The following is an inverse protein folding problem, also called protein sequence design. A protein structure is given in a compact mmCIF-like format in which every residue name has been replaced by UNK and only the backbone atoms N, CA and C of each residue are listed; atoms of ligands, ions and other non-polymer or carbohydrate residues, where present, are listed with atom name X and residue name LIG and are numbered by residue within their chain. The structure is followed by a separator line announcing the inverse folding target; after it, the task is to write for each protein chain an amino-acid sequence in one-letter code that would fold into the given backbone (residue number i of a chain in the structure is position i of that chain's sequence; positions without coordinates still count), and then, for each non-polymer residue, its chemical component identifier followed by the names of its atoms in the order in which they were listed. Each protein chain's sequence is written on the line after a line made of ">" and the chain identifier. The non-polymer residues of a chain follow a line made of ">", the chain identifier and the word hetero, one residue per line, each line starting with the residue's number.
data_IF_735793321246
#
_entry.id   IF_735793321246
#
_cell.length_a   1.000
_cell.length_b   1.000
_cell.length_c   1.000
_cell.angle_alpha   90.00
_cell.angle_beta   90.00
_cell.angle_gamma   90.00
#
_symmetry.space_group_name_H-M   'P 1'
#
loop_
_entity.id
_entity.type
_entity.pdbx_description
1 polymer ?
#
# COMPACT_ATOMS: atom_id res chain seq x y z
N UNK A 1 -60.83 -21.82 1.87
CA UNK A 1 -59.80 -20.92 1.71
C UNK A 1 -58.74 -20.41 2.99
N UNK A 2 -58.95 -21.34 3.96
CA UNK A 2 -58.41 -20.87 4.99
C UNK A 2 -57.29 -22.00 5.29
N UNK A 3 -56.76 -23.53 4.52
CA UNK A 3 -56.20 -24.23 4.63
C UNK A 3 -54.43 -23.87 3.83
N UNK A 4 -55.02 -23.17 3.28
CA UNK A 4 -53.33 -22.48 2.34
C UNK A 4 -52.74 -21.55 2.88
N UNK A 5 -53.10 -21.27 3.77
CA UNK A 5 -52.03 -20.08 4.88
C UNK A 5 -51.82 -20.59 6.03
N UNK A 6 -51.74 -21.59 6.54
CA UNK A 6 -50.99 -22.56 7.49
C UNK A 6 -49.37 -23.47 6.82
N UNK A 7 -49.75 -23.58 5.76
CA UNK A 7 -48.61 -24.00 4.97
C UNK A 7 -47.72 -23.34 4.85
N UNK A 8 -48.05 -21.24 4.58
CA UNK A 8 -46.45 -20.64 4.10
C UNK A 8 -45.90 -20.54 5.28
N UNK A 9 -46.40 -20.87 7.01
CA UNK A 9 -45.71 -20.46 7.84
C UNK A 9 -44.64 -21.30 8.67
N UNK A 10 -44.37 -22.47 7.66
CA UNK A 10 -43.70 -24.07 8.56
C UNK A 10 -42.83 -23.93 7.55
N UNK A 11 -42.36 -23.29 6.61
CA UNK A 11 -41.17 -23.19 6.09
C UNK A 11 -40.21 -22.63 7.02
N UNK A 12 -39.50 -23.95 8.10
CA UNK A 12 -38.08 -23.29 8.86
C UNK A 12 -37.14 -22.54 7.95
N UNK A 13 -36.59 -21.36 8.24
CA UNK A 13 -35.54 -21.04 7.26
C UNK A 13 -34.73 -22.45 7.25
N UNK A 14 -34.51 -22.40 5.98
CA UNK A 14 -33.69 -23.26 5.33
C UNK A 14 -31.93 -22.84 5.80
N UNK A 15 -31.40 -23.15 6.72
CA UNK A 15 -30.20 -22.77 7.03
C UNK A 15 -29.34 -22.72 6.20
N UNK A 16 -29.04 -21.62 6.33
CA UNK A 16 -28.23 -20.96 5.38
C UNK A 16 -27.33 -21.62 5.74
N UNK A 17 -25.84 -22.41 5.26
CA UNK A 17 -24.65 -23.21 5.27
C UNK A 17 -24.31 -21.90 5.29
N UNK A 18 -23.61 -21.49 6.05
CA UNK A 18 -22.90 -20.27 6.01
C UNK A 18 -21.22 -20.90 5.78
N UNK A 19 -21.15 -20.83 4.49
CA UNK A 19 -19.98 -21.14 3.27
C UNK A 19 -18.60 -20.54 4.06
N UNK A 20 -17.70 -21.33 5.15
CA UNK A 20 -17.34 -21.36 5.92
C UNK A 20 -15.89 -20.41 4.73
N UNK A 21 -15.88 -19.44 4.99
CA UNK A 21 -14.91 -18.42 4.28
C UNK A 21 -13.78 -18.98 4.56
N UNK A 22 -12.91 -19.59 3.79
CA UNK A 22 -11.40 -19.67 3.95
C UNK A 22 -10.71 -18.87 4.32
N UNK A 23 -10.16 -18.63 4.87
CA UNK A 23 -9.72 -17.21 5.35
C UNK A 23 -8.60 -16.79 4.46
N UNK A 24 -8.51 -15.72 4.51
CA UNK A 24 -8.05 -15.16 3.35
C UNK A 24 -6.60 -14.78 3.55
N UNK A 25 -5.78 -14.98 2.79
CA UNK A 25 -4.38 -14.76 3.01
C UNK A 25 -4.22 -13.61 2.65
N UNK A 26 -3.90 -12.32 3.54
CA UNK A 26 -3.41 -11.30 3.59
C UNK A 26 -2.95 -10.63 4.79
N UNK A 27 -2.23 -9.44 3.96
CA UNK A 27 -1.48 -8.59 4.78
C UNK A 27 -1.54 -7.17 4.65
N UNK A 28 -1.21 -6.44 5.06
CA UNK A 28 -1.72 -5.10 5.25
C UNK A 28 -0.34 -4.38 5.62
N UNK A 29 0.22 -3.14 4.96
CA UNK A 29 1.56 -3.04 5.25
C UNK A 29 1.35 -1.21 4.85
N UNK A 30 2.60 -0.37 5.31
CA UNK A 30 2.05 1.05 4.75
C UNK A 30 4.07 1.63 4.73
N UNK A 31 3.89 2.42 3.36
CA UNK A 31 4.86 3.42 3.12
C UNK A 31 4.59 5.18 3.65
N UNK A 32 5.78 5.74 4.25
CA UNK A 32 5.70 6.86 4.37
C UNK A 32 6.52 7.34 3.32
N UNK A 33 6.60 9.12 3.11
CA UNK A 33 7.48 10.08 2.52
C UNK A 33 7.13 11.23 3.46
N UNK A 34 7.68 12.04 4.06
CA UNK A 34 7.06 13.31 4.60
C UNK A 34 5.55 12.70 4.90
N UNK A 35 4.58 13.45 4.09
CA UNK A 35 3.71 13.75 4.78
C UNK A 35 2.15 12.79 4.18
N UNK A 36 2.82 12.35 2.74
CA UNK A 36 2.32 10.85 2.23
C UNK A 36 2.48 9.69 2.69
N UNK A 37 1.60 9.31 3.35
CA UNK A 37 1.05 7.65 3.86
C UNK A 37 0.40 6.72 2.60
N UNK A 38 1.17 6.02 2.11
CA UNK A 38 0.44 4.61 1.02
C UNK A 38 0.19 3.63 2.05
N UNK A 39 -0.92 3.10 1.99
CA UNK A 39 -1.44 1.51 2.58
C UNK A 39 -1.77 0.90 1.75
N UNK A 40 -0.76 -0.14 1.31
CA UNK A 40 -1.08 -1.58 0.39
C UNK A 40 -1.41 -2.79 1.34
N UNK A 41 -2.57 -3.69 0.44
CA UNK A 41 -3.57 -4.52 0.91
C UNK A 41 -2.66 -5.41 -0.21
N UNK A 42 -2.49 -6.34 0.44
CA UNK A 42 -1.53 -7.68 -0.39
C UNK A 42 -2.41 -8.58 -0.14
N UNK A 43 -2.67 -9.51 -1.32
CA UNK A 43 -3.61 -10.78 -0.54
C UNK A 43 -3.03 -11.81 -1.95
N UNK A 44 -3.39 -12.93 -1.33
CA UNK A 44 -3.43 -14.14 -2.60
C UNK A 44 -4.12 -13.72 -4.00
N UNK A 45 -3.70 -14.22 -5.09
CA UNK A 45 -4.43 -13.25 -6.39
C UNK A 45 -3.83 -13.66 -7.50
N UNK A 46 -3.59 -13.12 -8.90
CA UNK A 46 -3.31 -12.87 -10.52
C UNK A 46 -2.30 -12.17 -10.78
N UNK A 47 -1.83 -11.89 -9.31
CA UNK A 47 -0.74 -9.95 -10.17
C UNK A 47 -1.12 -9.34 -10.09
N UNK A 48 -2.52 -8.99 -9.44
CA UNK A 48 -3.39 -7.31 -10.04
C UNK A 48 -2.49 -6.52 -9.16
N UNK A 49 -1.84 -5.00 -9.57
CA UNK A 49 -1.71 -4.06 -8.96
C UNK A 49 -2.54 -2.82 -9.58
N UNK A 50 -2.98 -2.51 -8.55
CA UNK A 50 -3.93 -1.25 -8.08
C UNK A 50 -3.14 -0.11 -7.01
N UNK A 51 -3.54 1.53 -7.77
CA UNK A 51 -2.94 2.17 -6.71
C UNK A 51 -4.56 3.20 -6.99
N UNK A 52 -5.35 3.40 -5.91
CA UNK A 52 -6.61 4.16 -6.10
C UNK A 52 -7.45 3.63 -7.09
N UNK A 53 -7.48 2.23 -7.10
CA UNK A 53 -8.08 1.79 -7.92
C UNK A 53 -8.02 2.23 -9.69
N UNK A 54 -6.81 3.07 -10.23
CA UNK A 54 -6.16 2.56 -11.42
C UNK A 54 -5.30 1.99 -11.22
N UNK A 55 -4.68 1.44 -12.44
CA UNK A 55 -3.56 0.06 -12.55
C UNK A 55 -1.97 1.67 -12.25
N UNK A 56 -0.83 0.74 -12.06
CA UNK A 56 -0.02 1.53 -12.53
C UNK A 56 0.31 2.56 -13.29
N UNK A 57 -0.31 2.04 -14.70
CA UNK A 57 0.41 2.90 -16.18
C UNK A 57 -0.57 4.21 -16.20
N UNK A 58 -1.52 4.61 -15.27
CA UNK A 58 -2.06 5.76 -15.29
C UNK A 58 -2.16 6.87 -13.89
N UNK A 59 -1.02 6.24 -13.26
CA UNK A 59 -0.52 7.34 -12.33
C UNK A 59 0.36 8.39 -12.52
N UNK A 60 -0.29 9.85 -12.29
CA UNK A 60 0.57 10.94 -12.94
C UNK A 60 1.85 10.91 -11.46
N UNK A 61 2.76 12.02 -11.91
CA UNK A 61 3.07 12.21 -13.32
C UNK A 61 4.01 10.65 -14.28
N UNK A 62 4.00 11.00 -15.25
CA UNK A 62 4.01 9.83 -16.15
C UNK A 62 6.01 9.76 -16.11
N UNK A 63 6.80 10.61 -15.75
CA UNK A 63 7.78 10.44 -15.73
C UNK A 63 8.51 9.34 -14.57
N UNK A 64 7.60 9.87 -13.19
CA UNK A 64 7.60 8.68 -12.46
C UNK A 64 7.21 7.80 -12.46
N UNK A 65 6.63 7.33 -12.91
CA UNK A 65 6.09 5.73 -13.39
C UNK A 65 7.40 5.03 -13.59
N UNK A 66 8.27 4.64 -13.93
CA UNK A 66 9.40 4.16 -14.06
C UNK A 66 10.14 3.97 -12.41
N UNK A 67 9.85 4.94 -11.65
CA UNK A 67 9.84 4.46 -10.29
C UNK A 67 8.93 3.88 -9.62
N UNK A 68 8.24 3.69 -9.65
CA UNK A 68 6.41 3.06 -9.38
C UNK A 68 7.24 1.22 -9.85
N UNK A 69 7.37 0.89 -11.39
CA UNK A 69 7.79 0.18 -11.34
C UNK A 69 9.43 -0.57 -11.27
N UNK A 70 10.03 -0.02 -10.24
CA UNK A 70 11.45 -0.17 -10.30
C UNK A 70 11.52 -1.81 -9.06
N UNK A 71 10.40 -1.78 -8.37
CA UNK A 71 10.25 -2.86 -7.46
C UNK A 71 9.93 -4.46 -8.42
N UNK A 72 9.20 -4.11 -9.43
CA UNK A 72 8.44 -4.93 -10.36
C UNK A 72 9.59 -5.52 -11.20
N UNK A 73 10.64 -4.60 -11.63
CA UNK A 73 11.38 -4.86 -12.64
C UNK A 73 12.36 -5.93 -11.79
N UNK A 74 12.88 -5.01 -10.78
CA UNK A 74 14.25 -5.75 -10.01
C UNK A 74 13.50 -7.44 -9.41
N UNK A 75 12.30 -7.58 -9.26
CA UNK A 75 11.99 -8.72 -8.79
C UNK A 75 11.83 -9.81 -9.93
N UNK A 76 11.03 -8.84 -10.59
CA UNK A 76 10.84 -9.83 -11.82
C UNK A 76 9.12 -10.09 -11.93
N UNK A 77 8.66 -10.15 -12.42
CA UNK A 77 6.69 -10.35 -12.87
C UNK A 77 6.49 -11.85 -11.95
N UNK A 78 7.45 -13.02 -11.79
CA UNK A 78 7.31 -14.02 -11.69
C UNK A 78 6.64 -14.05 -9.65
N UNK A 79 7.40 -13.03 -9.31
CA UNK A 79 7.13 -12.96 -7.63
C UNK A 79 5.97 -11.68 -7.72
N UNK A 80 5.20 -11.68 -8.18
CA UNK A 80 4.08 -10.86 -8.49
C UNK A 80 2.89 -11.74 -8.88
N UNK A 81 2.71 -12.60 -9.61
CA UNK A 81 2.19 -13.43 -10.22
C UNK A 81 1.19 -13.64 -9.02
N UNK A 82 1.75 -13.94 -8.27
CA UNK A 82 0.78 -15.01 -6.83
C UNK A 82 -0.13 -14.08 -5.90
N UNK A 83 0.27 -12.75 -6.51
CA UNK A 83 -0.43 -11.42 -5.26
C UNK A 83 -1.16 -10.56 -5.83
N UNK A 84 -2.35 -10.08 -5.23
CA UNK A 84 -3.14 -8.89 -5.86
C UNK A 84 -2.79 -8.15 -4.76
N UNK A 85 -1.84 -6.97 -5.26
CA UNK A 85 -1.83 -5.40 -4.27
C UNK A 85 -2.74 -4.15 -4.82
N UNK A 86 -2.94 -3.82 -3.69
CA UNK A 86 -3.96 -2.73 -3.76
C UNK A 86 -3.31 -1.50 -2.91
N UNK A 87 -3.24 -0.55 -3.06
CA UNK A 87 -2.71 0.65 -2.49
C UNK A 87 -3.29 1.75 -2.53
N UNK A 88 -3.52 1.98 -1.09
CA UNK A 88 -4.22 3.31 -0.70
C UNK A 88 -3.11 4.29 -0.43
N UNK A 89 -3.26 5.46 -1.50
CA UNK A 89 -2.32 6.75 -1.12
C UNK A 89 -3.28 8.01 -0.14
N UNK A 90 -2.89 8.93 0.37
CA UNK A 90 -3.39 10.03 1.49
C UNK A 90 -2.14 11.28 1.42
N UNK A 91 -2.66 12.21 1.34
CA UNK A 91 -1.70 13.22 1.69
C UNK A 91 -0.49 13.74 0.94
N UNK A 92 0.13 14.71 1.53
CA UNK A 92 1.62 15.28 0.85
C UNK A 92 1.26 15.51 -0.99
N UNK A 93 2.93 15.37 -1.63
CA UNK A 93 2.42 15.48 -3.25
C UNK A 93 2.84 14.73 -3.97
N UNK A 94 2.46 14.95 -5.49
CA UNK A 94 2.45 13.73 -6.06
C UNK A 94 3.95 13.24 -5.89
N UNK A 95 5.13 13.76 -5.90
CA UNK A 95 6.28 12.44 -5.54
C UNK A 95 6.37 11.91 -4.80
N UNK A 96 6.28 12.88 -3.42
CA UNK A 96 6.16 12.26 -1.88
C UNK A 96 5.05 10.80 -2.03
N UNK A 97 3.75 10.64 -2.79
CA UNK A 97 2.89 10.09 -3.22
C UNK A 97 3.38 8.61 -3.80
N UNK A 98 4.43 8.62 -4.82
CA UNK A 98 5.17 7.60 -5.43
C UNK A 98 5.91 6.89 -4.36
N UNK A 99 7.04 7.90 -3.96
CA UNK A 99 7.96 7.12 -2.71
C UNK A 99 7.05 6.74 -1.87
N UNK A 100 6.39 7.20 -1.52
CA UNK A 100 5.77 6.36 -0.36
C UNK A 100 4.83 4.84 -0.98
N UNK A 101 4.16 4.78 -2.31
CA UNK A 101 3.43 3.94 -2.88
C UNK A 101 4.70 3.01 -3.12
N UNK A 102 5.43 2.93 -3.81
CA UNK A 102 7.26 2.11 -4.12
C UNK A 102 7.22 1.22 -2.89
N UNK A 103 7.43 2.44 -1.80
CA UNK A 103 7.96 1.61 0.06
C UNK A 103 6.95 0.85 0.13
N UNK A 104 5.56 0.77 -0.12
CA UNK A 104 4.65 0.09 0.24
C UNK A 104 4.27 -0.97 -0.37
N UNK A 105 4.87 -0.93 -1.68
CA UNK A 105 4.54 -2.21 -2.16
C UNK A 105 5.55 -2.99 -2.49
N UNK A 106 6.83 -3.01 -1.82
CA UNK A 106 7.87 -3.41 -1.76
C UNK A 106 7.89 -4.19 -0.05
N UNK A 107 7.33 -3.70 0.62
CA UNK A 107 7.18 -3.91 2.17
C UNK A 107 6.16 -4.82 1.89
N UNK A 108 4.78 -4.78 1.52
CA UNK A 108 3.80 -5.57 1.25
C UNK A 108 4.43 -6.72 0.74
N UNK A 109 5.05 -7.29 -0.47
CA UNK A 109 5.86 -8.39 -1.01
C UNK A 109 6.33 -9.24 0.39
N UNK A 110 7.28 -8.84 1.11
CA UNK A 110 7.74 -9.35 2.27
C UNK A 110 7.44 -9.40 2.70
N UNK A 111 6.50 -8.61 3.55
CA UNK A 111 5.37 -9.12 4.70
C UNK A 111 4.43 -10.45 4.35
N UNK A 112 3.97 -10.77 2.94
CA UNK A 112 3.47 -11.59 2.30
C UNK A 112 3.80 -13.34 2.50
N UNK A 113 5.72 -12.91 1.78
CA UNK A 113 6.32 -14.15 1.97
C UNK A 113 7.11 -14.72 3.17
N UNK A 114 7.47 -13.58 3.90
CA UNK A 114 7.16 -13.83 5.65
C UNK A 114 6.29 -14.63 6.30
N UNK A 115 5.33 -14.28 5.65
CA UNK A 115 3.51 -14.90 6.29
C UNK A 115 3.56 -16.23 5.84
N UNK A 116 3.15 -16.53 4.48
CA UNK A 116 2.57 -17.01 3.57
C UNK A 116 3.30 -18.02 2.82
N UNK A 117 4.52 -18.15 2.45
CA UNK A 117 5.75 -18.31 1.34
C UNK A 117 6.75 -19.45 2.24
N UNK A 118 7.55 -19.00 2.50
CA UNK A 118 9.00 -19.01 2.99
C UNK A 118 9.73 -18.12 3.61
N UNK A 119 10.77 -18.00 4.38
CA UNK A 119 11.90 -17.09 5.00
C UNK A 119 13.09 -16.83 4.52
N UNK A 120 13.52 -17.95 3.41
CA UNK A 120 14.28 -18.29 2.44
C UNK A 120 14.32 -17.35 1.70
N UNK A 121 13.12 -17.45 0.74
CA UNK A 121 12.75 -16.27 -0.07
C UNK A 121 12.30 -15.25 0.06
N UNK A 122 11.84 -14.90 0.91
CA UNK A 122 12.04 -13.42 1.95
C UNK A 122 12.97 -12.64 2.15
N UNK A 123 14.33 -13.73 2.70
CA UNK A 123 15.71 -12.99 2.66
C UNK A 123 16.41 -12.64 1.30
N UNK A 124 16.28 -13.45 -0.10
CA UNK A 124 16.89 -13.23 -0.93
C UNK A 124 15.96 -11.56 -1.34
N UNK A 125 14.69 -11.83 -1.42
CA UNK A 125 13.68 -10.75 -2.02
C UNK A 125 13.95 -9.14 -1.16
N UNK A 126 14.35 -9.56 0.23
CA UNK A 126 14.84 -8.42 0.87
C UNK A 126 15.99 -8.10 0.66
N UNK A 127 17.09 -8.93 0.34
CA UNK A 127 18.98 -8.19 -0.01
C UNK A 127 19.08 -7.61 -1.50
N UNK A 128 18.05 -8.25 -2.22
CA UNK A 128 18.17 -7.74 -3.86
C UNK A 128 17.09 -5.80 -3.62
N UNK A 129 16.42 -5.94 -2.93
CA UNK A 129 15.86 -4.76 -2.59
C UNK A 129 16.63 -3.91 -1.77
N UNK A 130 17.61 -4.47 -1.29
CA UNK A 130 18.22 -3.30 -0.03
C UNK A 130 19.56 -2.81 -0.98
N UNK A 131 20.04 -3.86 -1.42
CA UNK A 131 21.30 -3.53 -2.27
C UNK A 131 20.96 -2.47 -3.30
N UNK A 132 19.89 -2.72 -4.17
CA UNK A 132 19.22 -1.63 -4.84
C UNK A 132 19.13 -0.09 -4.35
N UNK A 133 18.11 -0.17 -3.67
CA UNK A 133 17.94 1.04 -2.66
C UNK A 133 17.16 1.05 -1.08
N UNK A 134 17.87 1.47 -0.27
CA UNK A 134 17.65 1.35 1.12
C UNK A 134 16.21 1.80 1.50
N UNK A 135 15.90 2.97 0.66
CA UNK A 135 14.47 4.28 0.84
C UNK A 135 13.22 2.73 0.29
N UNK A 136 13.42 1.63 -0.28
CA UNK A 136 12.35 0.57 -0.48
C UNK A 136 11.69 0.17 0.59
N UNK A 137 12.43 -0.14 1.62
CA UNK A 137 12.31 -1.02 2.77
C UNK A 137 11.71 0.09 4.15
N UNK A 138 13.08 0.94 4.24
CA UNK A 138 12.98 1.99 5.10
C UNK A 138 12.58 3.06 4.57
N UNK A 139 11.97 3.59 5.89
CA UNK A 139 11.28 5.43 5.57
C UNK A 139 12.34 6.49 6.19
N UNK A 140 12.63 7.25 4.69
CA UNK A 140 12.54 8.26 5.13
C UNK A 140 12.59 9.48 6.10
N UNK A 141 13.26 9.62 7.19
CA UNK A 141 12.70 10.59 8.61
C UNK A 141 12.86 11.49 8.26
N UNK A 142 13.54 12.61 7.50
CA UNK A 142 13.23 13.97 6.64
C UNK A 142 11.73 14.12 6.37
N UNK A 143 11.48 15.34 7.82
CA UNK A 143 10.35 16.15 7.90
C UNK A 143 10.56 17.32 7.79
N UNK A 144 9.20 18.51 7.13
CA UNK A 144 9.64 19.64 7.06
C UNK A 144 9.80 20.61 8.63
N UNK A 145 10.96 21.19 8.93
CA UNK A 145 10.68 22.00 10.40
C UNK A 145 9.85 23.06 10.52
N UNK A 146 9.01 23.12 11.84
CA UNK A 146 8.17 23.70 12.39
C UNK A 146 8.73 25.22 12.05
N UNK A 147 7.48 26.31 11.43
CA UNK A 147 7.99 27.24 11.55
C UNK A 147 7.51 27.80 12.65
N UNK A 148 9.19 28.96 13.20
CA UNK A 148 8.64 29.91 14.80
C UNK A 148 8.31 31.15 14.54
N UNK A 149 8.17 31.46 16.04
CA UNK A 149 7.27 32.75 15.53
C UNK A 149 8.68 33.73 15.78
N UNK A 150 7.87 35.02 14.92
CA UNK A 150 9.26 36.45 14.57
C UNK A 150 9.78 36.22 12.77
N UNK A 151 8.92 35.45 12.41
CA UNK A 151 9.96 35.26 10.96
C UNK A 151 8.61 34.19 9.92
N UNK A 152 8.48 34.41 8.68
CA UNK A 152 7.74 33.66 7.44
C UNK A 152 7.85 32.25 7.66
N UNK A 153 9.52 32.02 8.39
CA UNK A 153 9.82 30.44 8.24
C UNK A 153 10.44 29.46 9.76
N UNK A 154 11.20 28.78 9.43
CA UNK A 154 11.80 28.05 10.49
C UNK A 154 12.66 28.35 11.09
N UNK A 155 13.32 29.26 9.74
CA UNK A 155 14.71 29.95 10.22
C UNK A 155 14.79 31.29 9.62
N UNK A 156 13.57 31.90 8.63
CA UNK A 156 14.18 33.02 8.06
C UNK A 156 13.27 34.23 9.12
N UNK A 157 13.58 35.12 9.05
CA UNK A 157 13.07 36.59 10.36
C UNK A 157 12.63 37.27 9.52
N UNK A 158 11.61 38.15 10.17
CA UNK A 158 10.94 39.47 9.73
C UNK A 158 12.37 40.63 9.32
N UNK A 159 12.24 41.67 8.66
CA UNK A 159 13.15 42.43 8.79
C UNK A 159 12.69 43.56 9.59
N UNK A 160 14.16 43.81 10.52
CA UNK A 160 13.77 44.46 11.77
C UNK A 160 14.26 46.15 10.57
N UNK A 161 13.57 47.18 11.48
CA UNK A 161 13.40 47.99 10.94
C UNK A 161 13.77 49.56 12.33
N UNK A 162 15.09 49.89 12.29
CA UNK A 162 15.46 50.35 13.05
C UNK A 162 14.82 52.19 12.77
N UNK A 163 14.30 52.74 13.77
CA UNK A 163 13.94 54.20 13.54
C UNK A 163 14.54 55.22 14.99
#
# INVERSE_FOLDING_TARGET
>A
RIENFRSFLLRSPSKMQQKRREPIHAVQVFGRKKTATAVAYCKRGRGLLRVNGRPLEQIEPKVLQYKLQEPLLLLGKEKFAGVDIRVRVNGGGHVAQIYAIRQAISKALIAFYQKYVDEASKKEIKDILIQYDRTLLVGDPRRCEPKKFGGPGARARYQKSYR
#
